data_IF_999837485745
#
_entry.id   IF_999837485745
#
_cell.length_a   1.000
_cell.length_b   1.000
_cell.length_c   1.000
_cell.angle_alpha   90.00
_cell.angle_beta   90.00
_cell.angle_gamma   90.00
#
_symmetry.space_group_name_H-M   'P 1'
#
loop_
_entity.id
_entity.type
_entity.pdbx_description
1 polymer ?
#
# COMPACT_ATOMS: atom_id res chain seq x y z
N UNK A 1 -14.93 2.20 -3.92
CA UNK A 1 -14.95 3.85 -3.06
C UNK A 1 -14.55 4.01 -2.00
N UNK A 2 -13.98 2.73 -0.58
CA UNK A 2 -13.88 3.51 0.45
C UNK A 2 -12.26 3.30 0.42
N UNK A 3 -11.51 2.73 -0.25
CA UNK A 3 -10.34 3.72 -0.36
C UNK A 3 -9.75 4.75 -0.36
N UNK A 4 -10.62 5.12 -1.60
CA UNK A 4 -10.45 6.44 -2.30
C UNK A 4 -10.89 8.02 -1.01
N UNK A 5 -11.55 7.31 -0.36
CA UNK A 5 -11.87 7.98 1.18
C UNK A 5 -10.87 8.14 1.52
N UNK A 6 -10.08 6.99 2.17
CA UNK A 6 -8.81 6.75 2.80
C UNK A 6 -8.26 8.11 2.49
N UNK A 7 -7.63 7.66 1.67
CA UNK A 7 -6.73 8.29 0.48
C UNK A 7 -6.57 9.61 0.53
N UNK A 8 -8.20 10.52 0.48
CA UNK A 8 -8.48 11.96 0.94
C UNK A 8 -8.51 12.46 2.03
N UNK A 9 -9.02 11.30 3.01
CA UNK A 9 -8.57 12.24 4.43
C UNK A 9 -7.21 11.84 4.69
N UNK A 10 -6.23 11.38 4.34
CA UNK A 10 -4.81 11.35 4.94
C UNK A 10 -4.06 12.59 3.83
N UNK A 11 -4.59 12.59 3.31
CA UNK A 11 -3.63 13.38 2.11
C UNK A 11 -4.20 15.00 1.28
N UNK A 12 -6.08 15.50 1.76
CA UNK A 12 -6.55 16.13 0.88
C UNK A 12 -7.01 15.96 -0.02
N UNK A 13 -6.19 15.22 -0.74
CA UNK A 13 -6.30 14.76 -2.35
C UNK A 13 -6.88 13.80 -3.35
N UNK A 14 -7.29 13.35 -3.89
CA UNK A 14 -7.43 12.43 -4.94
C UNK A 14 -6.33 11.46 -4.87
N UNK A 15 -6.18 10.15 -5.14
CA UNK A 15 -5.06 9.10 -5.53
C UNK A 15 -4.45 9.89 -6.66
N UNK A 16 -3.51 9.90 -6.35
CA UNK A 16 -2.12 9.77 -7.98
C UNK A 16 -2.31 8.56 -8.59
N UNK A 17 -2.96 8.75 -9.97
CA UNK A 17 -2.50 7.20 -10.73
C UNK A 17 -1.85 6.84 -11.07
N UNK A 18 -0.61 5.43 -11.31
CA UNK A 18 -1.67 4.21 -10.84
C UNK A 18 -1.71 3.79 -9.17
N UNK A 19 -1.53 4.91 -8.42
CA UNK A 19 -1.17 4.47 -6.90
C UNK A 19 0.03 4.46 -6.41
N UNK A 20 0.54 4.79 -5.75
CA UNK A 20 2.23 4.67 -5.32
C UNK A 20 1.76 3.49 -4.34
N UNK A 21 2.75 2.70 -4.42
CA UNK A 21 2.91 1.01 -3.74
C UNK A 21 2.46 1.47 -2.00
N UNK A 22 3.24 2.72 -1.38
CA UNK A 22 3.44 2.93 -0.25
C UNK A 22 1.80 2.95 0.03
N UNK A 23 1.11 4.61 -0.85
CA UNK A 23 -0.48 4.74 -0.41
C UNK A 23 -1.05 3.44 -0.52
N UNK A 24 -0.98 2.22 -1.71
CA UNK A 24 -1.96 1.32 -1.99
C UNK A 24 -1.55 0.54 -0.64
N UNK A 25 -0.84 0.43 -0.51
CA UNK A 25 -0.47 -0.90 0.93
C UNK A 25 -1.11 0.10 1.97
N UNK A 26 -0.73 1.40 2.23
CA UNK A 26 -1.70 2.07 3.62
C UNK A 26 -3.07 1.49 3.45
N UNK A 27 -3.82 1.65 2.43
CA UNK A 27 -5.19 1.25 2.17
C UNK A 27 -5.51 -0.03 2.48
N UNK A 28 -5.12 -1.02 2.42
CA UNK A 28 -4.54 -2.32 2.19
C UNK A 28 -4.73 -2.81 3.70
N UNK A 29 -3.92 -2.24 4.55
CA UNK A 29 -3.56 -2.43 5.70
C UNK A 29 -5.04 -1.71 6.45
N UNK A 30 -5.17 -0.87 5.90
CA UNK A 30 -6.84 0.23 6.78
C UNK A 30 -8.05 -1.15 6.47
N UNK A 31 -8.39 -1.85 4.85
CA UNK A 31 -9.45 -2.66 4.86
C UNK A 31 -8.93 -3.89 5.65
N UNK A 32 -8.13 -4.41 5.72
CA UNK A 32 -7.50 -5.98 5.95
C UNK A 32 -7.06 -5.85 7.52
N UNK A 33 -7.50 -6.97 8.31
CA UNK A 33 -6.65 -7.58 9.43
C UNK A 33 -5.31 -7.82 9.28
N UNK A 34 -4.99 -8.50 8.41
CA UNK A 34 -3.56 -8.87 8.47
C UNK A 34 -3.04 -9.27 7.21
N UNK A 35 -1.81 -9.55 6.71
CA UNK A 35 -1.22 -10.04 5.47
C UNK A 35 -1.83 -11.35 4.75
N UNK A 36 -2.01 -12.16 5.46
CA UNK A 36 -2.92 -13.60 5.34
C UNK A 36 -4.36 -13.67 4.54
N UNK A 37 -4.81 -12.27 5.32
CA UNK A 37 -6.20 -12.10 4.53
C UNK A 37 -6.27 -11.42 3.42
N UNK A 38 -5.65 -10.14 2.91
CA UNK A 38 -5.25 -9.74 1.94
C UNK A 38 -4.59 -10.61 0.89
N UNK A 39 -4.01 -10.97 1.22
CA UNK A 39 -3.24 -11.93 0.34
C UNK A 39 -3.54 -14.05 -0.17
N UNK A 40 -5.04 -13.62 1.00
CA UNK A 40 -5.64 -14.76 0.13
C UNK A 40 -6.02 -14.84 -1.45
N UNK A 41 -6.00 -16.15 -1.50
CA UNK A 41 -6.01 -16.31 -3.26
C UNK A 41 -8.05 -16.35 -3.15
N UNK A 42 -7.82 -15.40 -5.23
CA UNK A 42 -9.22 -15.82 -5.34
C UNK A 42 -9.13 -16.81 -5.92
N UNK A 43 -10.55 -17.14 -6.61
CA UNK A 43 -10.77 -18.34 -7.54
C UNK A 43 -9.76 -17.84 -9.01
N UNK A 44 -9.70 -17.16 -9.65
CA UNK A 44 -9.12 -16.21 -10.60
C UNK A 44 -7.44 -16.15 -10.31
N UNK A 45 -6.98 -16.95 -9.08
CA UNK A 45 -5.64 -16.94 -8.79
C UNK A 45 -4.93 -15.78 -8.24
N UNK A 46 -5.77 -14.62 -8.40
CA UNK A 46 -5.27 -13.00 -7.20
C UNK A 46 -5.77 -12.89 -6.08
N UNK A 47 -4.68 -12.08 -5.39
CA UNK A 47 -4.74 -11.49 -4.27
C UNK A 47 -5.68 -11.23 -3.94
N UNK A 48 -6.92 -11.16 -2.59
CA UNK A 48 -7.99 -10.80 -2.59
C UNK A 48 -8.03 -9.06 -2.52
N UNK A 49 -7.02 -8.67 -2.22
CA UNK A 49 -6.58 -6.87 -1.70
C UNK A 49 -6.71 -6.64 -3.68
N UNK A 50 -6.23 -7.59 -4.79
CA UNK A 50 -5.87 -6.90 -5.88
C UNK A 50 -7.38 -7.72 -6.71
N UNK A 51 -8.72 -8.43 -5.78
CA UNK A 51 -9.72 -8.60 -6.64
C UNK A 51 -10.89 -7.71 -5.91
N UNK A 52 -10.44 -6.99 -4.94
CA UNK A 52 -11.00 -5.69 -3.65
C UNK A 52 -11.71 -4.58 -4.82
N UNK A 53 -12.97 -4.08 -4.88
CA UNK A 53 -13.25 -2.85 -5.57
C UNK A 53 -12.67 -1.48 -4.49
N UNK A 54 -12.58 -2.04 -3.05
CA UNK A 54 -12.52 -0.93 -2.41
C UNK A 54 -11.19 -0.46 -2.29
N UNK A 55 -10.14 -1.50 -2.75
CA UNK A 55 -8.40 -0.74 -3.05
C UNK A 55 -8.71 -0.22 -4.34
N UNK A 56 -7.93 1.13 -4.73
CA UNK A 56 -7.84 2.04 -5.45
C UNK A 56 -6.11 1.71 -6.35
N UNK A 57 -6.45 1.81 -7.18
CA UNK A 57 -5.03 1.49 -8.39
C UNK A 57 -5.10 0.76 -9.42
N UNK A 58 -3.94 1.09 -10.15
CA UNK A 58 -4.03 -0.24 -11.56
C UNK A 58 -3.72 -1.40 -10.67
N UNK A 59 -3.27 -2.53 -11.24
CA UNK A 59 -3.85 -3.87 -10.53
C UNK A 59 -2.00 -4.22 -10.55
N UNK A 60 -1.32 -3.81 -11.39
CA UNK A 60 0.43 -3.91 -11.41
C UNK A 60 0.94 -3.24 -10.26
N UNK A 61 0.39 -2.20 -9.95
CA UNK A 61 0.55 -1.17 -8.48
C UNK A 61 -0.21 -1.73 -6.81
N UNK A 62 -1.23 -2.20 -7.12
CA UNK A 62 -2.11 -3.27 -6.11
C UNK A 62 -0.88 -4.22 -5.83
N UNK A 63 -0.13 -4.78 -6.69
CA UNK A 63 0.42 -6.29 -6.89
C UNK A 63 1.89 -5.71 -6.04
N UNK A 64 2.44 -4.69 -6.63
CA UNK A 64 3.79 -3.54 -6.05
C UNK A 64 3.29 -3.53 -4.42
N UNK A 65 2.19 -3.25 -3.94
CA UNK A 65 1.90 -2.88 -2.70
C UNK A 65 1.71 -4.06 -1.89
N UNK A 66 1.69 -4.80 -3.00
CA UNK A 66 1.23 -6.42 -2.04
C UNK A 66 2.74 -6.94 -2.06
N UNK A 67 3.78 -6.90 -2.83
CA UNK A 67 4.90 -7.20 -3.19
C UNK A 67 5.79 -6.39 -1.23
N UNK A 68 5.15 -5.29 -1.36
CA UNK A 68 5.72 -4.12 -0.53
C UNK A 68 5.34 -4.81 1.03
N UNK A 69 4.04 -5.39 1.02
CA UNK A 69 3.59 -6.11 2.65
C UNK A 69 3.88 -7.02 2.56
N UNK A 70 4.39 -7.91 1.94
CA UNK A 70 5.05 -9.20 2.03
C UNK A 70 6.45 -8.91 2.10
N UNK A 71 7.12 -7.87 2.24
CA UNK A 71 8.51 -7.90 3.10
C UNK A 71 8.12 -7.69 4.36
N UNK A 72 7.32 -7.14 4.56
CA UNK A 72 7.15 -6.73 5.86
C UNK A 72 6.75 -8.12 6.52
N UNK A 73 5.94 -8.92 6.12
CA UNK A 73 5.32 -10.25 6.68
C UNK A 73 6.30 -11.22 6.59
N UNK A 74 7.68 -10.83 5.87
CA UNK A 74 8.86 -11.68 5.83
C UNK A 74 9.94 -11.27 7.05
N UNK A 75 9.61 -10.12 7.43
CA UNK A 75 10.09 -9.22 9.08
C UNK A 75 11.12 -8.55 8.27
N UNK A 76 11.12 -7.96 7.05
CA UNK A 76 12.10 -6.89 6.39
C UNK A 76 11.71 -5.54 7.48
N UNK A 77 12.29 -4.52 7.47
CA UNK A 77 12.41 -3.09 8.58
C UNK A 77 10.95 -2.55 7.75
N UNK A 78 10.61 -1.38 8.37
CA UNK A 78 9.28 -0.78 7.93
C UNK A 78 9.98 0.62 7.01
N UNK A 79 11.50 0.59 7.18
CA UNK A 79 12.34 1.26 6.62
C UNK A 79 12.56 1.13 4.74
N UNK A 80 12.87 -0.36 4.91
CA UNK A 80 12.96 -1.19 3.57
C UNK A 80 11.85 -0.80 3.00
N UNK A 81 10.50 -1.11 3.81
CA UNK A 81 9.14 -1.29 3.05
C UNK A 81 8.67 0.15 2.13
N UNK A 82 9.52 1.02 3.11
CA UNK A 82 9.43 2.49 2.29
C UNK A 82 9.91 3.10 1.18
N UNK A 83 11.14 2.32 1.58
CA UNK A 83 12.80 2.30 0.60
C UNK A 83 11.92 1.66 -0.55
N UNK A 84 11.37 0.65 -0.71
CA UNK A 84 10.94 -0.28 -2.00
C UNK A 84 10.04 0.43 -2.73
N UNK A 85 8.87 0.93 -1.46
CA UNK A 85 7.76 1.63 -2.39
C UNK A 85 8.12 2.50 -3.57
N UNK A 86 9.16 3.52 -2.64
CA UNK A 86 9.70 4.73 -3.37
C UNK A 86 10.40 4.57 -4.39
N UNK A 87 11.42 3.24 -4.52
CA UNK A 87 12.01 2.71 -5.79
C UNK A 87 11.32 2.55 -6.68
N UNK A 88 10.23 1.14 -6.72
CA UNK A 88 9.49 1.13 -7.45
C UNK A 88 8.69 1.96 -8.07
N UNK A 89 8.24 2.83 -7.64
CA UNK A 89 7.68 4.45 -8.11
C UNK A 89 8.53 5.04 -9.20
N UNK A 90 9.23 5.59 -8.38
CA UNK A 90 10.23 6.26 -9.14
C UNK A 90 11.26 5.60 -10.57
N UNK A 91 11.76 4.24 -10.32
CA UNK A 91 13.00 3.64 -11.15
C UNK A 91 11.95 3.39 -12.29
N UNK A 92 10.53 2.30 -11.84
CA UNK A 92 9.51 2.27 -12.74
C UNK A 92 8.63 3.18 -13.56
N UNK A 93 9.12 4.19 -13.16
CA UNK A 93 8.30 5.69 -13.96
C UNK A 93 6.84 5.98 -13.74
N UNK A 94 6.64 5.50 -12.49
CA UNK A 94 4.99 5.29 -12.58
C UNK A 94 4.32 4.58 -13.02
N UNK A 95 4.83 2.91 -13.78
CA UNK A 95 4.12 2.21 -14.58
C UNK A 95 4.11 3.41 -16.13
N UNK A 96 5.13 3.89 -16.78
CA UNK A 96 4.91 4.70 -17.84
C UNK A 96 4.17 5.95 -17.52
N UNK A 97 3.60 6.47 -16.69
CA UNK A 97 3.37 7.71 -16.27
C UNK A 97 4.07 8.45 -15.75
N UNK A 98 4.98 8.72 -16.34
CA UNK A 98 6.16 9.80 -15.93
C UNK A 98 5.41 11.17 -15.33
N UNK A 99 5.29 11.68 -15.90
CA UNK A 99 4.12 12.79 -15.64
C UNK A 99 4.21 13.12 -14.09
N UNK A 100 3.28 11.80 -13.42
CA UNK A 100 2.64 11.69 -12.65
C UNK A 100 3.85 11.55 -11.04
N UNK A 101 5.29 11.26 -11.51
CA UNK A 101 6.34 11.10 -10.73
C UNK A 101 6.30 11.56 -9.16
N UNK A 102 6.42 13.16 -9.67
CA UNK A 102 6.45 14.12 -9.18
C UNK A 102 5.56 14.49 -7.73
N UNK A 103 3.48 13.95 -7.72
CA UNK A 103 2.96 14.07 -7.44
C UNK A 103 2.54 12.53 -6.59
N UNK A 104 2.94 11.52 -7.31
CA UNK A 104 2.84 10.56 -5.87
C UNK A 104 3.74 10.21 -5.32
N UNK A 105 5.01 10.98 -5.34
CA UNK A 105 6.14 11.25 -4.07
C UNK A 105 5.50 12.04 -3.41
N UNK A 106 5.10 12.97 -3.85
CA UNK A 106 4.56 14.23 -2.47
C UNK A 106 3.45 13.76 -1.90
N UNK A 107 2.96 12.92 -2.48
CA UNK A 107 1.52 12.02 -2.14
C UNK A 107 2.12 10.80 -0.99
N UNK A 108 3.12 9.95 -1.44
CA UNK A 108 3.69 9.47 -0.55
C UNK A 108 4.32 9.63 0.66
N UNK A 109 5.23 11.07 0.87
CA UNK A 109 5.47 11.27 1.99
C UNK A 109 4.46 11.82 2.93
N UNK A 110 3.41 12.39 2.31
CA UNK A 110 1.89 12.71 3.43
C UNK A 110 1.58 11.32 3.78
N UNK A 111 1.64 10.09 2.97
CA UNK A 111 1.29 9.07 3.86
C UNK A 111 1.40 8.62 4.56
N UNK A 112 3.47 8.45 4.72
CA UNK A 112 4.26 7.58 5.05
C UNK A 112 4.20 7.73 6.64
N UNK A 113 3.82 8.49 7.32
CA UNK A 113 3.74 8.80 8.71
C UNK A 113 2.22 7.54 9.24
N UNK A 114 1.56 7.77 8.26
CA UNK A 114 0.12 6.60 8.43
C UNK A 114 0.81 5.49 8.11
N UNK A 115 0.97 5.07 7.31
CA UNK A 115 1.78 3.94 7.03
C UNK A 115 2.70 3.06 7.79
N UNK A 116 3.60 3.99 8.75
CA UNK A 116 4.36 3.55 9.32
C UNK A 116 3.76 3.20 10.60
N UNK A 117 2.75 3.69 11.28
CA UNK A 117 1.87 3.92 12.02
C UNK A 117 1.54 2.04 12.22
N UNK A 118 0.59 1.92 10.76
CA UNK A 118 -0.60 0.87 10.71
C UNK A 118 0.66 -0.29 10.46
N UNK A 119 1.29 0.24 9.99
CA UNK A 119 2.67 -1.40 9.64
C UNK A 119 3.39 -1.87 10.66
N UNK A 120 3.47 -0.67 12.20
CA UNK A 120 4.06 -1.27 13.66
C UNK A 120 2.87 -2.19 14.07
N UNK A 121 2.03 -1.86 13.76
CA UNK A 121 1.12 -2.65 14.71
C UNK A 121 0.34 -4.08 13.65
N UNK A 122 0.15 -3.81 12.88
CA UNK A 122 -0.51 -4.68 11.57
C UNK A 122 0.72 -6.30 11.49
N UNK A 123 1.61 -5.72 11.56
CA UNK A 123 2.78 -6.99 11.71
C UNK A 123 3.27 -7.32 13.28
N UNK A 124 2.80 -6.36 14.34
CA UNK A 124 3.15 -6.96 15.41
C UNK A 124 2.86 -7.78 15.68
N UNK A 125 3.38 -9.06 16.69
CA UNK A 125 2.76 -10.20 17.25
C UNK A 125 1.47 -9.98 17.91
N UNK A 126 0.31 -11.02 17.80
CA UNK A 126 -0.52 -11.15 18.42
C UNK A 126 -0.71 -10.47 19.90
N UNK A 127 0.30 -10.69 20.54
CA UNK A 127 0.31 -10.24 22.09
C UNK A 127 0.26 -8.58 22.32
N UNK A 128 0.91 -7.59 21.31
CA UNK A 128 1.07 -6.26 21.40
C UNK A 128 -0.28 -5.50 20.38
N UNK A 129 -1.23 -6.27 19.95
CA UNK A 129 -2.59 -5.52 19.02
C UNK A 129 -3.57 -5.35 20.23
N UNK A 130 -3.07 -5.08 21.42
CA UNK A 130 -4.59 -5.05 22.33
C UNK A 130 -3.85 -4.14 23.47
N UNK A 131 -2.89 -3.27 23.21
CA UNK A 131 -2.52 -1.71 24.07
C UNK A 131 -3.54 -0.67 23.86
#
# INVERSE_FOLDING_TARGET
MEGHRIIRSLTDDHMVYPGHPLVVATVIMTLYPDFQSANKRTELNFSEALGDNRVPGAGCHVNAAMNLLKKGSDGESIDAMVEYGNWYWVEGQAGGHTKNVAAGVAQAAQIEPKFRELAATWFAPPAAKSA
#
